data_IF_951593639012
#
_entry.id   IF_951593639012
#
_cell.length_a   1.000
_cell.length_b   1.000
_cell.length_c   1.000
_cell.angle_alpha   90.00
_cell.angle_beta   90.00
_cell.angle_gamma   90.00
#
_symmetry.space_group_name_H-M   'P 1'
#
loop_
_entity.id
_entity.type
_entity.pdbx_description
1 polymer ?
#
# COMPACT_ATOMS: atom_id res chain seq x y z
N UNK A 1 16.52 11.19 -9.71
CA UNK A 1 14.68 10.77 -9.09
C UNK A 1 14.53 9.13 -9.85
N UNK A 2 13.53 8.30 -8.78
CA UNK A 2 13.81 7.22 -8.92
C UNK A 2 12.02 6.94 -9.27
N UNK A 3 11.55 6.12 -9.85
CA UNK A 3 10.02 5.78 -9.79
C UNK A 3 10.10 4.19 -9.91
N UNK A 4 9.51 3.80 -8.85
CA UNK A 4 9.07 2.31 -8.72
C UNK A 4 7.78 1.43 -8.23
N UNK A 5 8.34 0.18 -8.41
CA UNK A 5 6.72 -0.59 -7.45
C UNK A 5 7.15 -1.65 -6.89
N UNK A 6 7.22 -1.55 -5.59
CA UNK A 6 7.49 -2.86 -4.83
C UNK A 6 6.44 -3.78 -4.55
N UNK A 7 6.54 -5.10 -4.21
CA UNK A 7 5.78 -5.86 -4.22
C UNK A 7 6.38 -7.02 -3.38
N UNK A 8 4.91 -6.85 -1.73
CA UNK A 8 5.88 -8.06 -0.86
C UNK A 8 3.73 -8.52 -0.38
N UNK A 9 4.57 -8.84 0.76
CA UNK A 9 3.53 -9.44 2.49
C UNK A 9 3.57 -8.63 3.46
N UNK A 10 2.41 -7.62 3.51
CA UNK A 10 2.14 -7.06 5.18
C UNK A 10 1.94 -7.56 6.00
N UNK A 11 3.57 -8.51 6.67
CA UNK A 11 3.32 -9.38 7.65
C UNK A 11 2.46 -8.98 9.12
N UNK A 12 2.16 -7.60 9.31
CA UNK A 12 1.67 -6.97 10.42
C UNK A 12 0.74 -6.00 9.89
N UNK A 13 0.28 -5.01 10.79
CA UNK A 13 -0.59 -4.14 10.64
C UNK A 13 0.18 -3.29 9.66
N UNK A 14 -0.83 -2.42 8.64
CA UNK A 14 -0.32 -1.58 8.17
C UNK A 14 -1.43 -0.30 7.57
N UNK A 15 -1.61 0.83 8.02
CA UNK A 15 -2.74 1.62 8.02
C UNK A 15 -3.70 0.93 8.80
N UNK A 16 -3.52 0.78 10.36
CA UNK A 16 -4.58 -0.21 10.39
C UNK A 16 -5.44 -1.20 10.16
N UNK A 17 -5.23 -1.74 8.95
CA UNK A 17 -5.83 -2.54 7.93
C UNK A 17 -4.72 -4.30 8.70
N UNK A 18 -4.97 -5.11 8.61
CA UNK A 18 -4.44 -6.47 9.60
C UNK A 18 -3.45 -6.67 8.58
N UNK A 19 -2.86 -7.65 8.80
CA UNK A 19 -1.98 -8.04 7.72
C UNK A 19 -2.36 -9.36 6.54
N UNK A 20 -1.81 -9.06 5.44
CA UNK A 20 -2.22 -8.64 4.25
C UNK A 20 -1.28 -10.08 3.47
N UNK A 21 -1.92 -10.86 2.62
CA UNK A 21 -1.03 -12.21 1.89
C UNK A 21 -0.15 -11.62 0.39
N UNK A 22 -0.94 -10.34 0.24
CA UNK A 22 -0.25 -10.18 -0.73
C UNK A 22 -0.35 -8.04 -0.97
N UNK A 23 0.37 -7.44 -1.22
CA UNK A 23 0.83 -6.00 -1.07
C UNK A 23 1.72 -5.43 -1.95
N UNK A 24 1.09 -4.12 -3.04
CA UNK A 24 1.75 -3.35 -4.09
C UNK A 24 1.83 -2.46 -3.80
N UNK A 25 2.62 -1.15 -3.91
CA UNK A 25 3.14 -0.26 -4.08
C UNK A 25 3.99 0.54 -5.16
N UNK A 26 3.43 1.21 -5.34
CA UNK A 26 4.01 2.76 -6.60
C UNK A 26 4.85 3.60 -5.60
N UNK A 27 5.67 4.08 -5.86
CA UNK A 27 6.36 5.51 -5.29
C UNK A 27 7.41 5.94 -5.97
N UNK A 28 7.01 7.15 -5.70
CA UNK A 28 8.59 8.03 -6.28
C UNK A 28 9.71 8.30 -5.17
N UNK A 29 10.71 8.45 -5.54
CA UNK A 29 11.61 8.95 -4.60
C UNK A 29 13.21 9.58 -5.12
N UNK A 30 13.59 10.94 -4.42
CA UNK A 30 14.35 11.69 -4.59
C UNK A 30 15.75 11.68 -3.58
N UNK A 31 16.74 11.41 -3.74
CA UNK A 31 17.48 11.31 -2.90
C UNK A 31 19.07 12.52 -3.12
N UNK A 32 19.19 13.08 -2.29
CA UNK A 32 20.77 13.92 -2.39
C UNK A 32 21.69 13.38 -1.27
N UNK A 33 22.31 13.04 -2.19
CA UNK A 33 24.09 12.66 -1.39
C UNK A 33 24.85 14.07 -1.13
N UNK A 34 25.89 13.65 -0.14
CA UNK A 34 27.30 14.29 0.17
C UNK A 34 28.01 13.42 0.57
N UNK A 35 29.23 13.43 0.10
CA UNK A 35 30.43 12.37 0.64
C UNK A 35 29.77 11.12 0.51
N UNK A 36 29.52 10.52 -0.34
CA UNK A 36 28.71 9.36 -0.42
C UNK A 36 27.79 8.89 0.52
N UNK A 37 26.79 9.58 1.39
CA UNK A 37 26.05 9.85 2.06
C UNK A 37 24.40 10.49 1.91
N UNK A 38 23.19 9.43 2.48
CA UNK A 38 22.35 10.31 1.98
C UNK A 38 22.07 11.74 2.94
N UNK A 39 21.91 12.16 2.16
CA UNK A 39 21.71 13.72 3.10
C UNK A 39 20.26 14.00 3.14
N UNK A 40 19.49 13.94 2.15
CA UNK A 40 18.00 14.11 2.02
C UNK A 40 17.41 12.94 1.54
N UNK A 41 16.53 12.88 2.04
CA UNK A 41 15.17 12.01 0.94
C UNK A 41 13.73 12.24 1.24
N UNK A 42 13.14 12.24 -0.41
CA UNK A 42 11.76 13.17 -0.37
C UNK A 42 11.47 11.55 -1.48
N UNK A 43 10.62 10.87 -0.26
CA UNK A 43 9.76 9.95 -0.89
C UNK A 43 8.45 10.17 -0.43
N UNK A 44 7.35 9.86 -1.97
CA UNK A 44 6.15 10.04 -2.74
C UNK A 44 5.48 8.41 -2.96
N UNK A 45 5.01 7.86 -1.77
CA UNK A 45 4.02 6.48 -1.68
C UNK A 45 2.54 6.69 -2.15
N UNK A 46 2.24 6.25 -3.01
CA UNK A 46 0.62 5.66 -3.65
C UNK A 46 -0.04 4.95 -2.21
N UNK A 47 -0.30 5.97 -0.96
CA UNK A 47 -0.45 5.30 0.04
C UNK A 47 -2.56 5.22 -0.22
N UNK A 48 -2.69 5.73 -1.07
CA UNK A 48 -4.34 5.76 -1.53
C UNK A 48 -4.55 4.07 -1.88
N UNK A 49 -3.79 3.80 -3.24
CA UNK A 49 -3.87 2.49 -3.86
C UNK A 49 -3.37 1.49 -2.89
N UNK A 50 -2.52 2.08 -2.02
CA UNK A 50 -2.28 0.85 -1.18
C UNK A 50 -3.27 1.09 0.22
N UNK A 51 -3.68 1.49 0.59
CA UNK A 51 -5.51 1.30 1.50
C UNK A 51 -6.49 0.49 0.60
N UNK A 52 -6.62 0.85 -0.51
CA UNK A 52 -7.24 -0.15 -1.13
C UNK A 52 -7.83 -1.73 -1.20
N UNK A 53 -5.95 -1.90 -1.30
CA UNK A 53 -5.72 -3.51 -1.61
C UNK A 53 -6.49 -4.06 -0.33
N UNK A 54 -6.47 -3.82 0.79
CA UNK A 54 -7.06 -4.64 2.27
C UNK A 54 -8.37 -4.19 2.45
N UNK A 55 -9.04 -2.67 2.14
CA UNK A 55 -10.45 -2.93 2.23
C UNK A 55 -11.33 -2.89 1.38
N UNK A 56 -10.78 -2.58 -0.11
CA UNK A 56 -11.47 -3.03 -0.82
C UNK A 56 -12.24 -4.12 -1.23
N UNK A 57 -11.18 -5.21 -0.60
CA UNK A 57 -11.66 -6.78 -0.42
C UNK A 57 -12.82 -6.60 0.70
N UNK A 58 -12.46 -6.26 1.57
CA UNK A 58 -13.62 -6.52 2.74
C UNK A 58 -14.97 -5.69 2.37
N UNK A 59 -15.01 -4.76 1.66
CA UNK A 59 -15.79 -3.49 0.92
C UNK A 59 -16.77 -4.62 0.28
N UNK A 60 -16.55 -5.56 -0.59
CA UNK A 60 -17.06 -6.34 -1.46
C UNK A 60 -17.50 -7.68 -1.14
N UNK A 61 -16.93 -8.66 0.13
CA UNK A 61 -17.33 -9.45 0.79
C UNK A 61 -18.95 -9.05 1.72
N UNK A 62 -18.58 -7.90 2.28
CA UNK A 62 -19.63 -7.10 2.86
C UNK A 62 -20.63 -6.85 2.12
N UNK A 63 -20.82 -6.28 0.66
CA UNK A 63 -21.59 -6.05 0.07
C UNK A 63 -22.09 -7.14 -0.75
N UNK A 64 -21.33 -8.10 -0.99
CA UNK A 64 -21.94 -9.66 -1.51
C UNK A 64 -22.63 -10.47 -0.38
N UNK A 65 -22.82 -10.49 0.85
CA UNK A 65 -23.37 -10.83 1.88
C UNK A 65 -24.87 -10.28 1.90
N UNK A 66 -24.19 -8.58 1.94
CA UNK A 66 -25.48 -8.13 1.86
C UNK A 66 -26.90 -8.61 0.81
N UNK A 67 -25.75 -8.62 -0.34
CA UNK A 67 -26.81 -9.09 -1.29
C UNK A 67 -27.44 -10.36 -1.63
N UNK A 68 -26.99 -11.18 -0.79
CA UNK A 68 -27.24 -12.72 -0.19
C UNK A 68 -28.42 -12.47 0.05
N UNK A 69 -28.31 -11.75 1.24
CA UNK A 69 -29.34 -11.39 2.41
C UNK A 69 -31.08 -11.22 1.82
N UNK A 70 -30.54 -10.44 0.70
CA UNK A 70 -32.21 -9.75 0.46
C UNK A 70 -32.60 -10.78 -0.67
N UNK A 71 -31.90 -12.16 -0.85
CA UNK A 71 -32.89 -13.19 -1.98
C UNK A 71 -33.08 -14.63 -1.00
#
# INVERSE_FOLDING_TARGET
>A
MVRGTVFGTATGPLYGAPATRRSRASFFDYVRLAEGLIVERVQQADVLGRMRQPYGRALGTIGLGGLLWLL
#
